data_IF_564186763357
#
_entry.id   IF_564186763357
#
_cell.length_a   1.000
_cell.length_b   1.000
_cell.length_c   1.000
_cell.angle_alpha   90.00
_cell.angle_beta   90.00
_cell.angle_gamma   90.00
#
_symmetry.space_group_name_H-M   'P 1'
#
loop_
_entity.id
_entity.type
_entity.pdbx_description
1 polymer ?
#
# COMPACT_ATOMS: atom_id res chain seq x y z
N UNK A 1 -7.48 -21.67 8.06
CA UNK A 1 -8.27 -20.04 8.03
C UNK A 1 -8.80 -19.33 9.43
N UNK A 2 -8.01 -18.84 9.76
CA UNK A 2 -8.29 -18.06 10.86
C UNK A 2 -9.05 -17.44 11.57
N UNK A 3 -10.11 -17.48 12.07
CA UNK A 3 -11.04 -16.08 12.57
C UNK A 3 -10.38 -14.46 11.59
N UNK A 4 -11.86 -13.99 10.88
CA UNK A 4 -11.40 -12.87 9.90
C UNK A 4 -11.32 -12.06 11.17
N UNK A 5 -12.27 -11.50 12.11
CA UNK A 5 -12.33 -10.54 13.45
C UNK A 5 -10.67 -10.90 14.39
N UNK A 6 -10.43 -11.85 14.69
CA UNK A 6 -8.88 -11.87 15.37
C UNK A 6 -8.09 -11.46 14.33
N UNK A 7 -7.82 -12.15 12.82
CA UNK A 7 -7.06 -11.65 12.06
C UNK A 7 -6.62 -10.19 11.83
N UNK A 8 -8.30 -9.44 12.09
CA UNK A 8 -7.93 -7.94 11.07
C UNK A 8 -7.48 -6.86 12.49
N UNK A 9 -8.19 -7.25 13.69
CA UNK A 9 -7.64 -7.18 15.16
C UNK A 9 -6.11 -6.76 15.17
N UNK A 10 -5.72 -8.38 14.57
CA UNK A 10 -3.66 -8.29 15.44
C UNK A 10 -3.44 -7.58 13.85
N UNK A 11 -3.89 -7.63 12.46
CA UNK A 11 -3.42 -6.51 11.64
C UNK A 11 -3.26 -5.31 12.06
N UNK A 12 -4.18 -4.69 12.46
CA UNK A 12 -4.79 -3.27 12.40
C UNK A 12 -3.77 -2.59 13.75
N UNK A 13 -3.50 -3.52 15.11
CA UNK A 13 -3.15 -3.24 16.62
C UNK A 13 -1.62 -3.20 16.27
N UNK A 14 -0.95 -3.66 15.23
CA UNK A 14 0.28 -3.97 14.67
C UNK A 14 1.10 -2.61 15.01
N UNK A 15 1.76 -2.33 15.80
CA UNK A 15 2.63 -0.72 16.37
C UNK A 15 2.75 -0.13 14.80
N UNK A 16 3.42 0.96 14.57
CA UNK A 16 3.73 1.30 13.60
C UNK A 16 3.49 1.07 11.79
N UNK A 17 1.99 0.19 11.76
CA UNK A 17 1.61 -0.06 10.67
C UNK A 17 0.91 0.97 10.30
N UNK A 18 0.56 1.60 8.62
CA UNK A 18 -0.63 2.45 8.05
C UNK A 18 -1.77 1.26 7.14
N UNK A 19 -3.02 1.68 7.33
CA UNK A 19 -3.62 1.00 6.97
C UNK A 19 -4.31 2.27 5.91
N UNK A 20 -4.69 2.04 4.83
CA UNK A 20 -5.27 3.07 3.88
C UNK A 20 -6.33 1.96 3.32
N UNK A 21 -7.75 2.85 2.88
CA UNK A 21 -8.87 2.19 2.29
C UNK A 21 -8.76 3.08 1.24
N UNK A 22 -9.66 2.57 0.03
CA UNK A 22 -10.52 3.69 -0.80
C UNK A 22 -12.36 2.86 -0.97
N UNK A 23 -13.05 4.46 -0.68
CA UNK A 23 -14.07 4.46 -0.94
C UNK A 23 -14.32 4.44 -2.37
N UNK A 24 -15.38 3.86 -2.62
CA UNK A 24 -16.45 4.20 -4.12
C UNK A 24 -17.35 5.56 -3.46
N UNK A 25 -18.08 6.12 -4.42
CA UNK A 25 -19.56 7.18 -4.46
C UNK A 25 -20.08 6.64 -3.03
N UNK A 26 -20.45 5.42 -2.67
CA UNK A 26 -21.47 4.80 -2.03
C UNK A 26 -20.88 4.45 -0.68
N UNK A 27 -19.45 5.12 -0.53
CA UNK A 27 -18.82 4.67 0.98
C UNK A 27 -18.69 3.06 1.19
N UNK A 28 -18.60 2.91 0.25
CA UNK A 28 -18.75 0.81 0.29
C UNK A 28 -17.11 1.22 -0.11
N UNK A 29 -15.87 -0.03 1.01
CA UNK A 29 -13.97 -0.24 0.87
C UNK A 29 -14.36 -1.10 -0.50
N UNK A 30 -13.25 -0.41 -1.08
CA UNK A 30 -13.43 -0.92 -2.75
C UNK A 30 -11.82 -1.73 -3.25
N UNK A 31 -11.20 -0.88 -2.34
CA UNK A 31 -9.60 -1.09 -2.07
C UNK A 31 -8.87 -1.08 -1.05
N UNK A 32 -8.02 -1.82 -0.60
CA UNK A 32 -7.05 -1.68 0.87
C UNK A 32 -5.75 -1.70 0.66
N UNK A 33 -4.71 -0.88 1.47
CA UNK A 33 -3.35 -1.07 1.17
C UNK A 33 -2.64 -0.81 2.62
N UNK A 34 -2.05 -1.50 3.02
CA UNK A 34 -1.03 -1.76 4.58
C UNK A 34 0.10 -1.53 4.53
N UNK A 35 0.98 -1.31 4.99
CA UNK A 35 2.26 -1.21 5.27
C UNK A 35 2.57 -1.10 6.84
N UNK A 36 3.54 -2.15 6.78
CA UNK A 36 3.59 -3.09 8.12
C UNK A 36 5.72 -3.14 7.94
N UNK A 37 5.52 -2.52 9.46
CA UNK A 37 7.25 -2.53 9.85
C UNK A 37 7.78 -3.87 9.78
N UNK A 38 8.80 -3.68 9.42
CA UNK A 38 9.79 -5.22 9.49
C UNK A 38 11.31 -4.97 9.38
N UNK A 39 11.77 -4.71 10.28
CA UNK A 39 13.10 -4.63 11.03
C UNK A 39 13.63 -3.55 10.09
N UNK A 40 14.27 -3.00 9.34
CA UNK A 40 14.72 -1.40 8.61
C UNK A 40 13.75 -1.36 7.61
N UNK A 41 12.96 -2.55 7.16
CA UNK A 41 11.92 -1.95 5.87
C UNK A 41 10.91 -2.13 6.44
N UNK A 42 9.95 -1.77 5.06
CA UNK A 42 8.24 -2.29 5.49
C UNK A 42 7.42 -2.56 4.65
N UNK A 43 6.63 -3.65 4.50
CA UNK A 43 6.18 -4.97 3.31
C UNK A 43 4.86 -3.86 3.32
N UNK A 44 4.90 -3.35 2.22
CA UNK A 44 3.43 -3.17 1.56
C UNK A 44 2.50 -4.09 0.85
N UNK A 45 1.04 -4.49 1.58
CA UNK A 45 0.36 -5.25 1.01
C UNK A 45 -0.98 -4.34 0.04
N UNK A 46 -1.52 -5.18 -0.69
CA UNK A 46 -2.86 -4.35 -1.21
C UNK A 46 -3.64 -5.31 -1.70
N UNK A 47 -5.09 -5.16 -1.65
CA UNK A 47 -6.14 -5.94 -2.30
C UNK A 47 -6.88 -4.71 -2.83
N UNK A 48 -7.42 -4.95 -4.30
CA UNK A 48 -8.15 -4.23 -4.79
C UNK A 48 -9.19 -4.87 -5.56
N UNK A 49 -10.44 -4.74 -5.11
CA UNK A 49 -11.91 -5.44 -5.70
C UNK A 49 -11.75 -5.79 -6.94
N UNK A 50 -12.04 -6.95 -7.78
CA UNK A 50 -11.97 -7.07 -9.39
C UNK A 50 -12.76 -6.25 -9.98
N UNK A 51 -14.04 -5.80 -10.02
CA UNK A 51 -14.52 -4.88 -10.81
C UNK A 51 -14.04 -3.51 -10.54
N UNK A 52 -13.00 -3.13 -9.47
CA UNK A 52 -11.94 -2.12 -9.50
C UNK A 52 -10.34 -2.12 -9.76
N UNK A 53 -10.61 -3.29 -10.48
CA UNK A 53 -9.12 -3.57 -11.30
C UNK A 53 -9.01 -2.74 -12.66
N UNK A 54 -7.39 -2.39 -12.41
CA UNK A 54 -6.90 -1.70 -14.14
C UNK A 54 -7.46 0.10 -13.99
N UNK A 55 -7.94 0.73 -12.55
CA UNK A 55 -8.41 1.61 -12.32
C UNK A 55 -7.48 2.49 -12.06
N UNK A 56 -5.86 1.85 -11.76
CA UNK A 56 -4.91 2.64 -11.61
C UNK A 56 -4.93 2.70 -9.83
N UNK A 57 -5.60 1.98 -8.95
CA UNK A 57 -5.99 2.13 -7.44
C UNK A 57 -4.74 1.52 -7.05
N UNK A 58 -4.08 0.45 -7.28
CA UNK A 58 -3.07 0.05 -6.85
C UNK A 58 -1.84 0.70 -6.93
N UNK A 59 -1.67 1.61 -8.05
CA UNK A 59 -0.61 2.56 -7.87
C UNK A 59 -0.81 3.58 -6.90
N UNK A 60 -2.25 4.08 -7.06
CA UNK A 60 -1.84 5.07 -6.25
C UNK A 60 -2.14 5.02 -4.71
N UNK A 61 -2.57 3.80 -4.16
CA UNK A 61 -1.98 3.33 -3.02
C UNK A 61 -0.82 3.02 -2.85
N UNK A 62 0.04 2.46 -3.27
CA UNK A 62 1.37 2.28 -3.90
C UNK A 62 2.17 3.34 -3.20
N UNK A 63 2.01 4.65 -4.26
CA UNK A 63 2.16 6.13 -3.94
C UNK A 63 2.04 6.70 -2.55
N UNK A 64 0.91 6.23 -1.83
CA UNK A 64 0.36 7.22 -0.72
C UNK A 64 1.37 6.26 0.56
N UNK A 65 1.34 4.64 0.09
CA UNK A 65 2.06 4.01 1.01
C UNK A 65 3.27 4.40 1.21
N UNK A 66 4.43 4.90 0.10
CA UNK A 66 5.42 5.08 0.08
C UNK A 66 5.70 6.80 0.79
N UNK A 67 4.73 7.74 0.55
CA UNK A 67 5.08 8.66 1.53
C UNK A 67 4.67 8.24 3.08
N UNK A 68 4.06 7.45 2.97
CA UNK A 68 4.25 7.10 4.73
C UNK A 68 5.38 6.06 5.20
N UNK A 69 6.16 5.57 3.96
CA UNK A 69 7.53 4.71 4.26
C UNK A 69 8.39 5.53 4.47
N UNK A 70 8.80 7.03 3.57
CA UNK A 70 9.35 8.07 3.88
C UNK A 70 9.08 8.78 4.95
N UNK A 71 8.06 9.00 5.57
CA UNK A 71 7.43 9.71 6.45
C UNK A 71 7.66 8.61 8.17
N UNK A 72 8.16 6.99 7.75
CA UNK A 72 8.26 6.93 9.04
C UNK A 72 9.79 5.84 9.08
N UNK A 73 10.69 7.34 8.02
CA UNK A 73 11.91 6.81 7.92
C UNK A 73 12.54 5.29 7.87
N UNK A 74 11.62 4.53 7.19
CA UNK A 74 12.01 2.91 6.52
C UNK A 74 13.23 3.09 5.91
N UNK A 75 14.12 2.09 5.59
CA UNK A 75 15.06 2.18 4.48
C UNK A 75 14.79 1.97 3.02
N UNK A 76 14.12 0.55 3.36
CA UNK A 76 13.30 0.14 1.51
C UNK A 76 11.48 -0.37 2.21
N UNK A 77 10.91 -0.08 1.16
CA UNK A 77 9.63 -0.37 0.82
C UNK A 77 9.64 -1.96 0.16
N UNK A 78 8.96 -2.75 0.31
CA UNK A 78 9.04 -4.29 -0.23
C UNK A 78 7.54 -4.63 -0.72
N UNK A 79 7.16 -5.92 -1.35
CA UNK A 79 6.07 -6.63 -1.21
C UNK A 79 6.50 -7.84 -2.14
N UNK A 80 5.44 -8.89 -1.45
CA UNK A 80 5.68 -10.17 -2.22
C UNK A 80 4.41 -10.57 -3.34
N UNK A 81 5.27 -11.19 -4.26
CA UNK A 81 4.02 -11.18 -5.85
C UNK A 81 4.16 -13.18 -5.35
N UNK A 82 3.09 -13.52 -5.61
CA UNK A 82 2.74 -14.94 -4.78
C UNK A 82 2.59 -15.22 -6.75
N UNK A 83 2.95 -16.55 -7.47
CA UNK A 83 3.46 -17.54 -8.36
C UNK A 83 1.65 -17.17 -8.98
N UNK A 84 1.83 -16.62 -10.19
CA UNK A 84 0.60 -16.74 -11.22
C UNK A 84 -0.24 -15.00 -10.81
N UNK A 85 0.37 -14.05 -9.96
CA UNK A 85 0.14 -12.77 -9.84
C UNK A 85 0.65 -11.89 -10.78
N UNK A 86 0.24 -11.86 -12.05
CA UNK A 86 0.57 -11.07 -13.45
C UNK A 86 0.19 -9.79 -13.69
N UNK A 87 -0.51 -9.41 -12.62
CA UNK A 87 -1.33 -8.14 -12.28
C UNK A 87 -0.63 -7.25 -11.36
N UNK A 88 0.28 -7.77 -10.33
CA UNK A 88 1.35 -6.35 -9.91
C UNK A 88 2.57 -6.23 -10.75
N UNK A 89 2.82 -6.81 -11.78
CA UNK A 89 3.66 -6.87 -12.52
C UNK A 89 2.98 -6.17 -13.32
N UNK A 90 2.33 -5.72 -13.69
CA UNK A 90 1.35 -4.30 -14.48
C UNK A 90 1.58 -3.33 -13.50
N UNK A 91 1.36 -2.83 -12.37
CA UNK A 91 1.57 -2.19 -11.59
C UNK A 91 2.82 -1.61 -11.24
N UNK A 92 3.88 -2.60 -10.98
CA UNK A 92 5.05 -2.46 -11.02
C UNK A 92 6.16 -1.57 -12.14
N UNK A 93 5.37 -1.58 -13.36
CA UNK A 93 5.82 -1.44 -14.92
C UNK A 93 5.90 0.09 -15.08
N UNK A 94 4.38 0.52 -14.28
CA UNK A 94 4.28 1.76 -13.79
C UNK A 94 4.94 2.92 -12.77
N UNK A 95 6.04 2.30 -12.09
CA UNK A 95 6.65 2.42 -10.56
C UNK A 95 7.34 3.64 -11.32
N UNK A 96 7.39 4.92 -10.41
CA UNK A 96 8.00 5.90 -11.04
C UNK A 96 9.94 5.81 -10.65
N UNK A 97 10.06 4.86 -10.07
CA UNK A 97 11.66 4.44 -9.06
C UNK A 97 12.01 2.83 -9.68
N UNK A 98 13.38 3.21 -9.65
CA UNK A 98 13.68 1.26 -9.67
C UNK A 98 13.24 0.52 -9.27
N UNK A 99 12.79 -0.66 -9.28
CA UNK A 99 11.88 -1.74 -8.44
C UNK A 99 12.66 -2.97 -9.07
N UNK A 100 13.52 -3.43 -7.47
CA UNK A 100 14.45 -4.15 -8.04
C UNK A 100 13.70 -6.01 -7.23
N UNK A 101 13.66 -7.25 -7.62
CA UNK A 101 13.43 -8.34 -7.81
C UNK A 101 14.11 -9.22 -7.32
N UNK A 102 13.81 -10.04 -6.42
CA UNK A 102 14.48 -11.55 -5.76
C UNK A 102 13.35 -12.26 -5.94
N UNK A 103 13.78 -13.57 -7.00
CA UNK A 103 12.36 -14.75 -6.71
C UNK A 103 13.38 -15.69 -5.82
N UNK A 104 12.41 -16.07 -4.88
CA UNK A 104 13.08 -17.18 -3.76
C UNK A 104 11.71 -17.94 -3.29
N UNK A 105 11.89 -19.58 -3.38
CA UNK A 105 10.54 -20.60 -2.98
C UNK A 105 9.24 -20.07 -3.14
N UNK A 106 9.54 -20.21 -4.80
CA UNK A 106 8.06 -19.86 -5.72
C UNK A 106 7.32 -18.28 -5.10
N UNK A 107 8.07 -17.40 -4.55
CA UNK A 107 7.40 -16.06 -4.48
C UNK A 107 8.52 -15.00 -5.02
N UNK A 108 8.38 -13.89 -5.85
CA UNK A 108 9.05 -12.82 -5.75
C UNK A 108 8.77 -11.76 -5.06
N UNK A 109 9.90 -11.25 -4.53
CA UNK A 109 9.70 -10.07 -3.36
C UNK A 109 10.29 -9.12 -4.51
N UNK A 110 9.70 -7.77 -4.24
CA UNK A 110 9.98 -7.14 -5.10
C UNK A 110 10.46 -5.70 -4.07
N UNK A 111 10.97 -4.59 -4.10
CA UNK A 111 11.28 -3.69 -3.07
C UNK A 111 12.00 -2.06 -4.05
N UNK A 112 12.00 -1.38 -3.61
CA UNK A 112 12.59 -0.37 -3.62
C UNK A 112 13.24 0.61 -2.52
N UNK A 113 13.96 1.22 -3.04
CA UNK A 113 14.70 2.37 -1.89
C UNK A 113 13.66 3.28 -1.25
N UNK A 114 13.52 3.74 -0.22
CA UNK A 114 12.64 4.70 0.16
C UNK A 114 13.32 6.14 -0.09
N UNK A 115 14.67 6.22 -0.49
CA UNK A 115 15.50 7.34 -0.69
C UNK A 115 15.05 7.56 -2.27
N UNK A 116 14.66 6.98 -3.42
CA UNK A 116 14.37 6.68 -4.70
C UNK A 116 12.68 6.93 -4.65
N UNK A 117 12.25 6.75 -3.88
CA UNK A 117 10.70 6.58 -3.76
C UNK A 117 10.43 8.34 -3.18
N UNK A 118 10.89 8.71 -2.44
CA UNK A 118 11.69 10.44 -1.80
C UNK A 118 11.72 11.17 -3.22
N UNK A 119 12.67 10.76 -4.07
CA UNK A 119 12.90 11.61 -5.66
C UNK A 119 11.67 11.53 -5.91
N UNK A 120 11.30 10.18 -6.46
CA UNK A 120 10.08 10.20 -7.92
C UNK A 120 8.68 10.89 -7.05
N UNK A 121 8.48 10.78 -5.95
CA UNK A 121 6.78 10.80 -5.57
C UNK A 121 6.99 12.43 -4.72
N UNK A 122 6.40 13.56 -5.62
CA UNK A 122 5.77 14.68 -5.60
C UNK A 122 4.99 15.00 -3.71
N UNK A 123 5.90 16.07 -2.88
CA UNK A 123 5.09 16.12 -1.58
C UNK A 123 3.54 16.27 -1.81
N UNK A 124 3.14 15.16 -0.64
CA UNK A 124 1.70 15.57 -0.09
C UNK A 124 1.07 16.96 -0.42
N UNK A 125 0.12 17.26 -1.46
CA UNK A 125 -0.37 18.22 -1.51
C UNK A 125 -1.86 17.86 -0.44
N UNK A 126 -1.86 18.44 0.21
CA UNK A 126 -3.01 18.53 0.84
C UNK A 126 -4.60 19.01 0.10
N UNK A 127 -5.56 18.47 -0.46
CA UNK A 127 -6.47 18.88 -0.41
C UNK A 127 -7.41 19.38 0.65
N UNK A 128 -6.61 21.11 0.67
CA UNK A 128 -8.47 21.64 1.08
C UNK A 128 -9.25 21.86 0.50
N UNK A 129 -10.29 20.81 1.15
CA UNK A 129 -11.51 20.72 1.02
C UNK A 129 -12.37 19.41 1.11
N UNK A 130 -12.27 19.10 2.19
CA UNK A 130 -13.53 18.23 2.94
C UNK A 130 -14.09 18.55 3.90
N UNK A 131 -15.09 18.89 3.89
CA UNK A 131 -15.31 20.01 5.29
C UNK A 131 -15.97 18.63 6.21
N UNK A 132 -15.70 18.83 6.92
CA UNK A 132 -15.98 17.75 8.41
C UNK A 132 -17.61 18.37 8.57
N UNK A 133 -18.60 17.72 8.46
CA UNK A 133 -19.98 17.65 8.74
C UNK A 133 -19.83 17.07 10.21
N UNK A 134 -19.31 17.28 11.30
CA UNK A 134 -19.36 17.19 12.84
C UNK A 134 -21.21 16.92 12.80
N UNK A 135 -22.00 16.37 13.12
CA UNK A 135 -23.10 16.16 13.27
C UNK A 135 -23.05 15.56 14.68
N UNK A 136 -23.45 16.39 15.57
CA UNK A 136 -23.56 16.77 17.25
C UNK A 136 -24.09 15.54 17.60
N UNK A 137 -23.90 14.94 18.18
CA UNK A 137 -24.79 14.34 19.34
C UNK A 137 -24.34 13.98 20.69
#
# INVERSE_FOLDING_TARGET
MGDPHSYLRALLDRPGSVHLAVQDSSDRIVAVGHLMPDNEKAEAALLVEDAWQNNGLGTRLLRHLGHHAIRGGWKEMYGLILPGDERISAVLRHAAVPVHFLREDGATTAWAETSDIAIAVPPWRRRTGCRSSARDW
#
